data_IF_108092629116
#
_entry.id   IF_108092629116
#
_cell.length_a   1.000
_cell.length_b   1.000
_cell.length_c   1.000
_cell.angle_alpha   90.00
_cell.angle_beta   90.00
_cell.angle_gamma   90.00
#
_symmetry.space_group_name_H-M   'P 1'
#
loop_
_entity.id
_entity.type
_entity.pdbx_description
1 polymer ?
#
# COMPACT_ATOMS: atom_id res chain seq x y z
N UNK A 1 -4.11 -14.50 -3.07
CA UNK A 1 -4.52 -13.83 -4.66
C UNK A 1 -3.29 -13.09 -4.90
N UNK A 2 -3.26 -13.31 -6.46
CA UNK A 2 -2.28 -12.76 -7.13
C UNK A 2 -2.75 -11.89 -8.18
N UNK A 3 -2.03 -10.53 -8.48
CA UNK A 3 -2.67 -9.43 -9.64
C UNK A 3 -1.47 -8.85 -10.17
N UNK A 4 -1.14 -8.43 -11.46
CA UNK A 4 -0.15 -7.75 -11.73
C UNK A 4 -1.45 -6.38 -12.61
N UNK A 5 -0.51 -5.10 -12.03
CA UNK A 5 -1.54 -4.18 -12.17
C UNK A 5 0.23 -3.46 -13.05
N UNK A 6 -0.60 -2.60 -14.23
CA UNK A 6 0.34 -1.37 -14.71
C UNK A 6 0.75 -0.27 -13.90
N UNK A 7 2.13 0.38 -13.36
CA UNK A 7 2.30 1.39 -12.90
C UNK A 7 3.25 2.08 -13.49
N UNK A 8 3.34 3.26 -14.04
CA UNK A 8 4.29 3.95 -14.59
C UNK A 8 4.86 3.41 -16.27
N UNK A 9 3.88 2.34 -16.67
CA UNK A 9 4.14 1.45 -18.02
C UNK A 9 4.92 0.46 -17.57
N UNK A 10 5.17 0.11 -16.45
CA UNK A 10 5.71 -1.23 -15.85
C UNK A 10 4.59 -2.24 -15.37
N UNK A 11 4.56 -3.15 -15.73
CA UNK A 11 3.58 -4.54 -14.89
C UNK A 11 4.45 -4.77 -13.57
N UNK A 12 3.78 -4.86 -12.45
CA UNK A 12 4.13 -4.58 -10.86
C UNK A 12 2.88 -5.82 -10.55
N UNK A 13 3.98 -6.92 -10.21
CA UNK A 13 2.88 -8.24 -9.65
C UNK A 13 2.87 -7.75 -7.79
N UNK A 14 1.34 -8.09 -7.82
CA UNK A 14 1.58 -7.69 -6.16
C UNK A 14 0.79 -9.18 -5.79
N UNK A 15 0.92 -9.69 -4.61
CA UNK A 15 0.93 -10.62 -3.56
C UNK A 15 -0.13 -10.37 -2.44
N UNK A 16 -1.41 -10.84 -2.73
CA UNK A 16 -2.40 -11.09 -0.89
C UNK A 16 -2.08 -11.90 -0.18
N UNK A 17 -2.06 -12.52 0.82
CA UNK A 17 -2.20 -13.78 1.89
C UNK A 17 -2.47 -13.14 2.98
N UNK A 18 -2.74 -14.19 3.76
CA UNK A 18 -2.41 -14.47 5.06
C UNK A 18 -2.05 -13.69 6.18
N UNK A 19 -1.08 -13.52 5.33
CA UNK A 19 0.55 -13.44 6.06
C UNK A 19 0.72 -12.00 5.95
N UNK A 20 0.09 -11.04 5.03
CA UNK A 20 0.08 -9.66 4.93
C UNK A 20 0.05 -8.97 6.45
N UNK A 21 -1.13 -9.12 6.92
CA UNK A 21 -1.29 -8.67 8.15
C UNK A 21 -0.18 -8.39 9.14
N UNK A 22 0.32 -9.64 9.46
CA UNK A 22 1.27 -9.72 10.28
C UNK A 22 2.29 -9.35 9.99
N UNK A 23 2.92 -9.20 8.32
CA UNK A 23 3.85 -8.32 8.03
C UNK A 23 3.79 -6.61 7.91
N UNK A 24 2.78 -6.42 8.03
CA UNK A 24 2.51 -5.25 8.20
C UNK A 24 2.94 -4.77 9.62
N UNK A 25 3.03 -5.68 10.72
CA UNK A 25 2.83 -5.42 11.90
C UNK A 25 4.56 -5.58 12.26
N UNK A 26 4.98 -6.55 11.89
CA UNK A 26 6.48 -6.83 12.22
C UNK A 26 7.54 -5.14 11.00
N UNK A 27 7.13 -4.62 9.78
CA UNK A 27 7.77 -3.98 9.66
C UNK A 27 7.18 -2.20 10.16
N UNK A 28 5.79 -2.33 10.32
CA UNK A 28 5.34 -0.69 10.06
C UNK A 28 4.77 -1.04 11.67
N UNK A 29 5.26 -1.53 12.79
CA UNK A 29 4.05 -1.65 14.05
C UNK A 29 2.80 -1.07 14.34
N UNK A 30 2.06 -1.60 13.60
CA UNK A 30 0.84 -0.92 13.25
C UNK A 30 -0.23 -2.45 12.87
N UNK A 31 -1.56 -2.41 13.20
CA UNK A 31 -2.39 -3.32 13.16
C UNK A 31 -3.17 -2.70 11.62
N UNK A 32 -2.95 -3.40 10.86
CA UNK A 32 -3.56 -3.47 8.65
C UNK A 32 -5.44 -3.36 9.40
N UNK A 33 -5.93 -3.76 10.16
CA UNK A 33 -7.32 -3.97 10.40
C UNK A 33 -7.76 -2.52 10.91
N UNK A 34 -7.27 -1.94 12.14
CA UNK A 34 -7.33 -0.65 12.21
C UNK A 34 -7.00 0.70 11.86
N UNK A 35 -6.10 0.45 10.68
CA UNK A 35 -5.77 1.12 9.74
C UNK A 35 -6.86 1.14 8.50
N UNK A 36 -7.29 0.00 7.95
CA UNK A 36 -8.29 -0.11 7.33
C UNK A 36 -9.80 0.44 7.54
N UNK A 37 -10.32 0.28 9.21
CA UNK A 37 -11.29 0.93 9.45
C UNK A 37 -11.08 2.24 9.34
N UNK A 38 -9.92 3.18 10.04
CA UNK A 38 -9.36 4.63 10.01
C UNK A 38 -9.73 4.82 8.16
N UNK A 39 -9.36 4.53 7.05
CA UNK A 39 -9.44 4.58 5.74
C UNK A 39 -11.20 4.89 5.80
N UNK A 40 -11.83 4.03 5.82
CA UNK A 40 -12.93 3.97 5.56
C UNK A 40 -14.09 4.74 6.12
N UNK A 41 -13.47 5.37 6.98
CA UNK A 41 -14.11 6.43 7.66
C UNK A 41 -13.94 8.13 7.19
N UNK A 42 -12.65 8.33 6.45
CA UNK A 42 -11.76 9.15 6.61
C UNK A 42 -12.35 9.38 5.08
N UNK A 43 -12.42 8.04 3.97
CA UNK A 43 -12.98 8.19 2.78
C UNK A 43 -14.51 8.50 3.08
N UNK A 44 -15.39 7.94 3.51
CA UNK A 44 -16.26 8.46 4.04
C UNK A 44 -16.93 9.86 4.46
N UNK A 45 -16.01 10.06 5.28
CA UNK A 45 -16.06 11.63 6.14
C UNK A 45 -15.71 13.12 4.49
N UNK A 46 -14.98 12.59 3.99
CA UNK A 46 -14.02 13.00 2.60
C UNK A 46 -14.86 13.12 1.57
N UNK A 47 -15.62 12.15 1.44
CA UNK A 47 -16.93 12.38 0.46
C UNK A 47 -17.73 13.26 0.66
N UNK A 48 -18.23 13.17 2.01
CA UNK A 48 -19.82 13.37 2.61
C UNK A 48 -19.31 15.45 2.64
N UNK A 49 -18.16 16.00 2.50
CA UNK A 49 -17.52 17.57 2.51
C UNK A 49 -16.78 17.89 1.88
N UNK A 50 -16.79 16.80 0.53
CA UNK A 50 -16.18 17.19 -0.44
C UNK A 50 -14.50 17.71 -0.20
N UNK A 51 -13.82 17.18 0.37
CA UNK A 51 -12.43 17.15 1.09
C UNK A 51 -11.21 16.54 0.86
N UNK A 52 -10.19 16.69 0.42
CA UNK A 52 -9.21 15.68 0.01
C UNK A 52 -8.92 14.36 0.73
N UNK A 53 -8.53 13.35 0.14
CA UNK A 53 -7.88 12.66 1.31
C UNK A 53 -6.58 13.03 2.18
N UNK A 54 -6.93 12.93 3.71
CA UNK A 54 -5.70 12.90 4.45
C UNK A 54 -4.54 12.18 3.74
N UNK A 55 -2.99 12.76 3.53
CA UNK A 55 -2.25 12.09 3.18
C UNK A 55 -1.11 11.09 3.87
N UNK A 56 -1.56 11.40 5.55
CA UNK A 56 -1.78 9.84 6.56
C UNK A 56 -2.05 8.88 6.14
N UNK A 57 -3.13 8.73 5.01
CA UNK A 57 -4.33 7.44 4.71
C UNK A 57 -3.71 7.41 3.66
N UNK A 58 -3.08 8.19 2.66
CA UNK A 58 -2.02 7.76 1.40
C UNK A 58 -1.00 6.87 1.43
N UNK A 59 -0.28 7.27 2.84
CA UNK A 59 1.22 6.39 3.17
C UNK A 59 0.85 5.27 3.43
N UNK A 60 -0.16 4.79 4.28
CA UNK A 60 -1.03 3.53 4.37
C UNK A 60 -1.34 2.62 3.18
N UNK A 61 -2.06 3.38 1.87
CA UNK A 61 -2.08 2.67 1.13
C UNK A 61 -0.57 1.94 0.43
N UNK A 62 0.37 3.21 0.59
CA UNK A 62 1.57 2.61 -0.17
C UNK A 62 2.05 1.57 0.99
N UNK A 63 2.31 1.88 1.76
CA UNK A 63 2.80 0.71 2.82
C UNK A 63 2.05 -0.16 2.21
N UNK A 64 0.95 -0.90 2.79
CA UNK A 64 0.18 -1.87 1.75
C UNK A 64 0.89 -2.60 0.81
N UNK A 65 0.75 -1.22 -0.63
CA UNK A 65 1.20 -1.93 -1.90
C UNK A 65 2.65 -2.29 -1.64
N UNK A 66 3.50 -1.52 -1.41
CA UNK A 66 4.78 -2.48 -0.84
C UNK A 66 4.72 -3.29 -0.34
N UNK A 67 4.24 -4.09 0.66
CA UNK A 67 3.66 -5.62 1.12
C UNK A 67 3.54 -6.22 0.21
N UNK A 68 2.72 -5.92 -0.57
CA UNK A 68 1.95 -6.81 -1.62
C UNK A 68 2.93 -6.89 -2.61
N UNK A 69 3.57 -6.32 -3.07
CA UNK A 69 4.28 -5.85 -4.06
C UNK A 69 5.55 -7.08 -3.76
N UNK A 70 6.50 -6.76 -2.64
CA UNK A 70 7.51 -7.51 -2.09
C UNK A 70 7.03 -8.93 -1.64
N UNK A 71 5.81 -9.27 -1.36
CA UNK A 71 5.45 -10.63 -1.29
C UNK A 71 5.19 -11.76 -2.76
N UNK A 72 5.02 -10.65 -3.60
CA UNK A 72 5.17 -11.04 -5.02
C UNK A 72 6.74 -11.54 -5.23
N UNK A 73 7.47 -10.86 -4.87
CA UNK A 73 8.74 -10.25 -5.63
C UNK A 73 9.72 -10.11 -4.45
N UNK A 74 10.07 -11.29 -3.72
CA UNK A 74 10.79 -11.43 -2.25
C UNK A 74 12.30 -11.12 -2.50
N UNK A 75 12.73 -11.11 -3.80
CA UNK A 75 14.15 -10.47 -4.47
C UNK A 75 14.12 -9.17 -4.74
N UNK A 76 13.13 -8.31 -4.78
CA UNK A 76 13.30 -7.17 -5.06
C UNK A 76 14.60 -6.34 -4.46
N UNK A 77 15.13 -5.52 -4.74
CA UNK A 77 16.18 -4.97 -4.55
C UNK A 77 15.60 -3.71 -3.66
N UNK A 78 14.49 -3.07 -3.44
CA UNK A 78 14.09 -2.02 -2.40
C UNK A 78 13.53 -2.72 -1.40
N UNK A 79 14.06 -1.80 0.06
CA UNK A 79 14.35 -2.63 1.51
C UNK A 79 13.23 -2.11 2.22
N UNK A 80 12.75 -0.85 1.02
CA UNK A 80 12.11 0.40 1.91
C UNK A 80 10.90 1.05 0.69
N UNK A 81 9.62 1.76 1.53
CA UNK A 81 8.89 2.04 1.24
C UNK A 81 8.89 2.49 0.04
N UNK A 82 9.83 4.24 0.82
CA UNK A 82 10.66 5.15 -0.29
C UNK A 82 11.34 4.36 -1.22
N UNK A 83 12.35 3.65 -1.09
CA UNK A 83 12.87 3.14 -2.65
C UNK A 83 11.97 2.93 -3.59
N UNK A 84 11.24 2.18 -3.01
CA UNK A 84 10.20 1.48 -3.69
C UNK A 84 9.70 2.35 -4.69
N UNK A 85 8.73 3.83 -3.84
CA UNK A 85 7.97 4.62 -4.60
C UNK A 85 9.01 5.36 -5.69
N UNK A 86 10.66 5.33 -4.83
CA UNK A 86 11.69 5.97 -5.77
C UNK A 86 12.03 5.70 -6.70
N UNK A 87 11.05 4.26 -7.20
CA UNK A 87 11.56 3.17 -8.46
C UNK A 87 10.55 3.98 -9.72
N UNK A 88 9.34 4.46 -9.58
CA UNK A 88 8.52 5.08 -10.09
C UNK A 88 8.46 6.23 -10.28
N UNK A 89 8.13 7.40 -11.58
CA UNK A 89 8.27 8.89 -11.96
C UNK A 89 6.50 9.05 -11.58
N UNK A 90 5.46 8.08 -11.28
CA UNK A 90 4.43 8.46 -11.40
C UNK A 90 3.33 7.22 -10.88
N UNK A 91 2.49 7.11 -10.57
CA UNK A 91 1.47 6.08 -9.95
C UNK A 91 0.67 6.07 -10.64
N UNK A 92 0.58 6.32 -12.27
CA UNK A 92 -0.34 6.43 -13.09
C UNK A 92 -0.84 5.35 -14.39
#
# INVERSE_FOLDING_TARGET
>A
MEKIITIDGRSVPFRATAAIPRLYRIKFGRDIMQDMRDIQQALAHAQAREEPIPVNLLEVFENVAYLMARHADPDMEAHTVEEWLGGFDTFS
#
